data_IF_919121757840
#
_entry.id   IF_919121757840
#
_cell.length_a   1.000
_cell.length_b   1.000
_cell.length_c   1.000
_cell.angle_alpha   90.00
_cell.angle_beta   90.00
_cell.angle_gamma   90.00
#
_symmetry.space_group_name_H-M   'P 1'
#
loop_
_entity.id
_entity.type
_entity.pdbx_description
1 polymer ?
#
# COMPACT_ATOMS: atom_id res chain seq x y z
N UNK A 1 -38.65 -23.77 -5.49
CA UNK A 1 -37.77 -22.73 -5.88
C UNK A 1 -36.69 -22.14 -5.69
N UNK A 2 -35.82 -22.90 -5.40
CA UNK A 2 -34.00 -22.66 -5.21
C UNK A 2 -33.41 -22.79 -6.56
N UNK A 3 -33.50 -23.94 -7.02
CA UNK A 3 -32.93 -24.14 -8.19
C UNK A 3 -32.89 -23.54 -9.55
N UNK A 4 -33.77 -22.17 -9.34
CA UNK A 4 -34.19 -21.79 -10.79
C UNK A 4 -33.16 -20.54 -10.73
N UNK A 5 -32.98 -20.09 -9.51
CA UNK A 5 -31.84 -18.65 -9.20
C UNK A 5 -30.40 -19.34 -9.75
N UNK A 6 -29.58 -20.36 -9.57
CA UNK A 6 -28.57 -20.79 -9.97
C UNK A 6 -27.91 -21.12 -11.48
N UNK A 7 -29.50 -21.35 -12.07
CA UNK A 7 -29.18 -21.23 -13.67
C UNK A 7 -29.08 -19.74 -14.58
N UNK A 8 -29.92 -18.75 -13.92
CA UNK A 8 -29.76 -17.61 -14.33
C UNK A 8 -28.76 -16.75 -14.09
N UNK A 9 -28.09 -17.19 -13.01
CA UNK A 9 -26.45 -16.22 -12.61
C UNK A 9 -25.24 -16.62 -13.52
N UNK A 10 -25.20 -18.44 -14.01
CA UNK A 10 -24.16 -18.46 -14.97
C UNK A 10 -24.69 -17.74 -16.46
N UNK A 11 -25.69 -17.38 -16.93
CA UNK A 11 -25.83 -16.81 -18.34
C UNK A 11 -25.57 -15.27 -18.21
N UNK A 12 -25.28 -14.30 -16.63
CA UNK A 12 -24.30 -13.13 -16.59
C UNK A 12 -23.20 -13.42 -16.29
N UNK A 13 -22.71 -14.51 -16.41
CA UNK A 13 -21.28 -14.65 -16.21
C UNK A 13 -20.22 -14.89 -17.67
N UNK A 14 -20.82 -15.08 -18.42
CA UNK A 14 -20.43 -15.60 -20.16
C UNK A 14 -20.29 -14.04 -20.96
N UNK A 15 -21.58 -13.25 -20.50
CA UNK A 15 -21.84 -11.98 -21.38
C UNK A 15 -20.38 -11.12 -21.09
N UNK A 16 -19.69 -10.80 -20.17
CA UNK A 16 -18.32 -9.89 -19.76
C UNK A 16 -17.12 -10.29 -20.69
N UNK A 17 -17.28 -11.80 -21.34
CA UNK A 17 -16.59 -12.34 -21.71
C UNK A 17 -15.84 -12.20 -23.45
N UNK A 18 -16.70 -10.80 -23.65
CA UNK A 18 -16.41 -10.72 -25.15
C UNK A 18 -17.28 -9.18 -25.61
N UNK A 19 -16.04 -8.59 -25.09
CA UNK A 19 -15.78 -7.09 -26.07
C UNK A 19 -14.38 -6.33 -25.93
N UNK A 20 -14.19 -7.17 -27.62
CA UNK A 20 -12.63 -5.92 -27.91
C UNK A 20 -11.32 -6.22 -27.18
N UNK A 21 -10.50 -6.72 -27.83
CA UNK A 21 -9.63 -6.78 -27.69
C UNK A 21 -9.15 -5.51 -28.48
N UNK A 22 -8.90 -4.77 -27.62
CA UNK A 22 -8.40 -3.05 -28.14
C UNK A 22 -6.90 -3.47 -27.49
N UNK A 23 -5.60 -3.37 -28.42
CA UNK A 23 -4.39 -3.34 -28.11
C UNK A 23 -4.69 -2.22 -26.65
N UNK A 24 -3.90 -2.62 -25.18
CA UNK A 24 -3.93 -2.30 -24.52
C UNK A 24 -2.32 -1.53 -25.52
N UNK A 25 -3.21 -0.23 -25.77
CA UNK A 25 -2.40 0.74 -26.07
C UNK A 25 -1.33 1.05 -24.83
N UNK A 26 -0.18 0.83 -24.27
CA UNK A 26 0.94 0.66 -23.47
C UNK A 26 1.01 2.30 -23.53
N UNK A 27 0.06 2.76 -22.51
CA UNK A 27 0.82 3.90 -22.10
C UNK A 27 2.21 3.98 -21.71
N UNK A 28 3.03 4.88 -22.94
CA UNK A 28 4.14 5.04 -23.25
C UNK A 28 4.64 5.15 -22.06
N UNK A 29 6.14 4.37 -22.26
CA UNK A 29 6.18 3.86 -20.58
C UNK A 29 6.81 5.35 -20.37
N UNK A 30 6.08 6.38 -19.73
CA UNK A 30 6.84 7.38 -18.69
C UNK A 30 7.70 6.44 -17.94
N UNK A 31 8.38 6.77 -18.13
CA UNK A 31 10.25 6.17 -17.85
C UNK A 31 10.06 5.95 -16.59
N UNK A 32 9.94 4.78 -16.23
CA UNK A 32 9.69 4.63 -14.77
C UNK A 32 10.63 4.64 -14.34
N UNK A 33 10.79 5.95 -13.23
CA UNK A 33 12.17 5.98 -12.91
C UNK A 33 12.44 5.44 -11.66
N UNK A 34 13.16 4.66 -11.96
CA UNK A 34 14.09 3.15 -11.35
C UNK A 34 14.32 3.69 -9.57
N UNK A 35 13.30 3.60 -8.94
CA UNK A 35 13.35 3.53 -7.27
C UNK A 35 15.00 3.40 -7.34
N UNK A 36 15.32 4.66 -6.48
CA UNK A 36 16.22 3.83 -5.32
C UNK A 36 16.18 2.25 -4.52
N UNK A 37 17.32 1.84 -4.32
CA UNK A 37 17.16 0.78 -3.61
C UNK A 37 16.68 1.05 -2.02
N UNK A 38 16.65 2.03 -1.31
CA UNK A 38 15.82 2.54 0.01
C UNK A 38 14.69 2.82 -0.44
N UNK A 39 14.43 3.30 -1.52
CA UNK A 39 12.77 3.69 -1.99
C UNK A 39 11.82 2.48 -1.74
N UNK A 40 12.71 1.38 -2.97
CA UNK A 40 12.06 0.27 -2.92
C UNK A 40 11.90 -0.94 -1.73
N UNK A 41 12.89 -1.03 -0.84
CA UNK A 41 13.12 -1.23 0.31
C UNK A 41 11.78 -0.51 1.84
N UNK A 42 11.72 0.32 1.51
CA UNK A 42 10.64 1.09 2.33
C UNK A 42 9.37 0.98 1.66
N UNK A 43 9.17 0.64 0.16
CA UNK A 43 7.99 0.49 -0.47
C UNK A 43 7.33 -0.97 0.18
N UNK A 44 8.24 -1.77 0.61
CA UNK A 44 8.15 -3.02 0.80
C UNK A 44 7.80 -3.19 2.48
N UNK A 45 8.27 -2.41 3.17
CA UNK A 45 8.11 -2.05 4.09
C UNK A 45 6.67 -1.33 4.74
N UNK A 46 6.79 -0.23 4.19
CA UNK A 46 5.26 0.62 3.78
C UNK A 46 3.99 -0.43 3.48
N UNK A 47 4.10 -1.46 2.90
CA UNK A 47 2.98 -2.21 2.76
C UNK A 47 2.92 -3.38 3.67
N UNK A 48 3.98 -4.23 4.46
CA UNK A 48 3.87 -4.92 5.48
C UNK A 48 3.29 -3.88 6.61
N UNK A 49 3.98 -2.51 6.90
CA UNK A 49 2.85 -2.04 7.53
C UNK A 49 1.06 -1.87 7.73
N UNK A 50 1.30 -1.59 6.51
CA UNK A 50 -0.53 -1.28 6.04
C UNK A 50 -1.11 -2.80 6.23
N UNK A 51 -0.40 -3.95 5.84
CA UNK A 51 -1.25 -5.16 6.64
C UNK A 51 -1.08 -5.23 7.67
N UNK A 52 -0.26 -4.62 8.74
CA UNK A 52 -0.48 -4.94 10.10
C UNK A 52 -1.37 -4.37 10.52
N UNK A 53 -1.51 -2.94 10.19
CA UNK A 53 -2.72 -1.94 10.75
C UNK A 53 -3.95 -2.51 10.16
N UNK A 54 -4.43 -2.78 8.93
CA UNK A 54 -5.63 -3.40 8.59
C UNK A 54 -6.15 -4.65 9.38
N UNK A 55 -5.38 -5.18 9.82
CA UNK A 55 -5.54 -6.32 10.55
C UNK A 55 -5.67 -6.21 12.28
N UNK A 56 -5.00 -4.91 12.61
CA UNK A 56 -5.40 -4.42 14.04
C UNK A 56 -6.29 -3.71 13.91
N UNK A 57 -7.12 -2.46 12.86
CA UNK A 57 -8.13 -2.24 12.73
C UNK A 57 -9.40 -3.02 12.33
N UNK A 58 -9.25 -4.02 11.27
CA UNK A 58 -10.40 -5.33 10.91
C UNK A 58 -10.79 -5.93 12.38
N UNK A 59 -9.68 -5.88 13.68
CA UNK A 59 -10.26 -6.53 14.87
C UNK A 59 -11.49 -5.65 15.65
N UNK A 60 -11.35 -4.35 15.78
CA UNK A 60 -11.90 -3.25 15.82
C UNK A 60 -13.27 -3.45 15.89
N UNK A 61 -14.40 -3.52 16.08
CA UNK A 61 -15.59 -4.05 16.18
C UNK A 61 -16.27 -2.48 15.90
N UNK A 62 -15.61 -1.36 16.19
CA UNK A 62 -16.22 -0.12 15.84
C UNK A 62 -15.58 0.54 14.39
N UNK A 63 -14.71 -0.85 13.76
CA UNK A 63 -14.68 0.27 12.49
C UNK A 63 -14.96 -0.70 11.46
N UNK A 64 -16.19 0.55 10.75
CA UNK A 64 -16.40 -0.66 9.33
C UNK A 64 -15.68 -0.63 8.25
N UNK A 65 -15.14 0.54 7.78
CA UNK A 65 -15.36 0.87 6.21
C UNK A 65 -13.23 1.04 6.49
N UNK A 66 -12.53 0.75 6.10
CA UNK A 66 -10.92 0.72 6.19
C UNK A 66 -10.59 1.11 4.67
N UNK A 67 -9.83 2.64 4.48
CA UNK A 67 -9.45 3.17 3.75
C UNK A 67 -8.08 3.33 4.40
N UNK A 68 -7.06 3.32 3.50
CA UNK A 68 -5.13 3.66 3.88
C UNK A 68 -4.64 3.42 2.64
N UNK A 69 -3.77 4.42 3.04
CA UNK A 69 -2.27 4.83 1.74
C UNK A 69 -1.08 3.77 2.47
N UNK A 70 -0.63 2.81 2.29
CA UNK A 70 0.59 2.31 3.00
C UNK A 70 1.76 3.24 2.59
N UNK A 71 1.74 4.51 1.88
CA UNK A 71 3.05 5.50 2.03
C UNK A 71 2.22 6.40 2.45
N UNK A 72 1.09 6.54 2.63
CA UNK A 72 1.39 8.23 3.79
C UNK A 72 1.15 7.92 5.30
N UNK A 73 0.87 6.55 5.47
CA UNK A 73 1.27 5.84 7.03
C UNK A 73 2.66 6.11 6.97
N UNK A 74 3.51 5.10 6.26
CA UNK A 74 4.63 5.52 6.92
C UNK A 74 5.50 6.70 6.90
N UNK A 75 4.47 7.95 5.41
CA UNK A 75 5.33 9.17 5.70
C UNK A 75 4.99 9.81 6.60
N UNK A 76 3.94 9.39 7.32
CA UNK A 76 3.49 10.42 8.99
C UNK A 76 4.55 9.79 10.13
N UNK A 77 4.68 8.18 10.12
CA UNK A 77 5.99 7.72 10.54
C UNK A 77 7.13 8.51 10.59
N UNK A 78 7.84 8.95 9.18
CA UNK A 78 8.86 9.28 8.79
C UNK A 78 8.91 10.94 9.58
N UNK A 79 8.02 11.56 9.39
CA UNK A 79 7.76 12.51 10.04
C UNK A 79 8.08 13.10 11.66
N UNK A 80 7.57 11.70 12.32
CA UNK A 80 7.61 11.77 13.50
C UNK A 80 9.14 11.31 13.99
N UNK A 81 9.85 10.24 13.50
CA UNK A 81 11.05 10.36 13.48
C UNK A 81 12.02 11.52 13.03
N UNK A 82 11.36 12.18 12.33
CA UNK A 82 12.19 13.40 12.04
C UNK A 82 12.20 14.14 13.26
N UNK A 83 10.78 14.71 13.69
CA UNK A 83 10.47 15.83 14.50
C UNK A 83 10.64 15.08 15.80
N UNK A 84 10.50 13.76 16.03
CA UNK A 84 10.94 13.42 17.80
C UNK A 84 12.57 13.21 17.93
N UNK A 85 12.77 12.72 19.17
CA UNK A 85 13.96 12.59 19.76
C UNK A 85 14.13 11.18 20.47
N UNK A 86 14.97 10.82 21.63
CA UNK A 86 15.57 9.51 21.63
C UNK A 86 14.43 8.68 21.68
N UNK A 87 13.59 8.14 22.29
CA UNK A 87 12.43 6.83 22.50
C UNK A 87 11.57 6.90 20.95
N UNK A 88 10.66 8.38 20.91
CA UNK A 88 10.13 8.33 20.09
C UNK A 88 10.20 8.40 18.79
N UNK A 89 11.02 8.62 18.39
CA UNK A 89 12.22 8.44 16.98
C UNK A 89 12.29 6.86 16.59
N UNK A 90 13.50 6.70 17.38
CA UNK A 90 13.34 5.21 17.47
C UNK A 90 12.34 3.98 17.27
N UNK A 91 10.94 4.84 18.26
CA UNK A 91 9.98 3.50 17.71
C UNK A 91 9.19 4.06 16.72
N UNK A 92 8.92 5.09 16.20
CA UNK A 92 8.20 5.76 14.61
C UNK A 92 9.33 4.27 13.74
N UNK A 93 10.33 4.66 14.18
CA UNK A 93 11.40 3.50 12.82
C UNK A 93 11.39 2.61 12.96
N UNK A 94 11.23 2.02 14.37
CA UNK A 94 10.71 0.55 14.64
C UNK A 94 9.39 0.08 13.64
N UNK A 95 8.35 0.86 14.17
CA UNK A 95 6.98 0.60 13.78
C UNK A 95 7.19 0.05 11.87
N UNK A 96 7.82 1.38 11.27
CA UNK A 96 7.94 1.27 9.92
C UNK A 96 9.15 0.15 9.86
N UNK A 97 9.35 -1.32 10.39
CA UNK A 97 10.65 -1.92 10.68
C UNK A 97 11.67 -1.43 9.91
N UNK A 98 12.16 -0.37 9.85
CA UNK A 98 13.60 0.58 9.05
C UNK A 98 14.02 0.63 10.15
N UNK A 99 14.61 0.33 10.88
CA UNK A 99 15.60 -0.01 12.31
C UNK A 99 16.89 0.15 11.42
N UNK A 100 16.95 -0.84 10.75
CA UNK A 100 18.53 -0.44 9.77
C UNK A 100 19.31 -0.07 9.04
N UNK A 101 17.93 1.17 8.75
CA UNK A 101 17.85 2.07 7.64
C UNK A 101 18.73 3.43 8.13
N UNK A 102 19.26 4.04 7.77
CA UNK A 102 20.21 5.59 8.68
C UNK A 102 18.64 6.40 8.07
N UNK A 103 18.64 7.20 9.48
CA UNK A 103 17.53 8.79 9.62
C UNK A 103 17.44 9.19 8.20
N UNK A 104 18.53 9.62 7.39
CA UNK A 104 18.40 10.51 6.22
C UNK A 104 18.38 9.16 4.90
N UNK A 105 18.16 8.27 5.24
CA UNK A 105 18.09 7.57 3.79
C UNK A 105 15.88 6.75 4.72
N UNK A 106 15.69 6.83 5.26
CA UNK A 106 14.11 6.78 5.65
C UNK A 106 13.77 8.46 4.87
N UNK A 107 13.81 9.21 5.30
CA UNK A 107 13.13 10.34 4.56
C UNK A 107 13.36 10.55 3.56
N UNK A 108 14.61 10.52 3.01
CA UNK A 108 14.70 10.67 1.40
C UNK A 108 14.29 9.38 0.52
N UNK A 109 14.09 8.38 1.06
CA UNK A 109 13.42 6.81 0.54
C UNK A 109 11.84 6.95 0.67
N UNK A 110 11.23 7.78 1.71
CA UNK A 110 10.06 8.26 1.78
C UNK A 110 9.26 9.34 0.76
N UNK A 111 10.58 10.20 0.74
CA UNK A 111 10.11 11.09 -0.02
C UNK A 111 10.25 11.00 -1.85
N UNK A 112 10.74 10.16 -1.64
CA UNK A 112 11.15 9.76 -3.30
C UNK A 112 9.63 8.79 -3.48
N UNK A 113 9.13 8.29 -2.76
CA UNK A 113 8.00 7.30 -3.08
C UNK A 113 6.96 8.36 -3.11
N UNK A 114 6.84 9.47 -2.71
CA UNK A 114 5.53 10.37 -2.79
C UNK A 114 5.62 11.55 -3.87
N UNK A 115 6.66 11.51 -4.80
CA UNK A 115 6.90 12.06 -5.69
C UNK A 115 6.25 11.81 -6.57
#
# INVERSE_FOLDING_TARGET
MRSLLLGTLCLLAVALAAEVKKPLEAAAPGTAEKLSSKATTLAERSTGLAFSLYQAMAKDQAVENILLSPLVVASSLGLVSLGGKATTASQAKAVLSAEKLRDEEVHTGLGELLR
#
